data_IF_774680100937
#
_entry.id   IF_774680100937
#
_cell.length_a   1.000
_cell.length_b   1.000
_cell.length_c   1.000
_cell.angle_alpha   90.00
_cell.angle_beta   90.00
_cell.angle_gamma   90.00
#
_symmetry.space_group_name_H-M   'P 1'
#
loop_
_entity.id
_entity.type
_entity.pdbx_description
1 polymer ?
#
# COMPACT_ATOMS: atom_id res chain seq x y z
N UNK A 1 18.41 -17.85 -3.65
CA UNK A 1 19.95 -17.37 -3.48
C UNK A 1 20.44 -17.44 -2.21
N UNK A 2 20.10 -16.10 -0.99
CA UNK A 2 20.43 -15.76 0.14
C UNK A 2 19.61 -16.93 0.84
N UNK A 3 17.89 -16.39 1.02
CA UNK A 3 17.36 -17.74 1.54
C UNK A 3 17.61 -19.11 2.05
N UNK A 4 17.97 -19.34 0.58
CA UNK A 4 18.67 -20.95 0.20
C UNK A 4 19.42 -21.22 1.06
N UNK A 5 20.64 -20.25 0.66
CA UNK A 5 22.01 -20.36 1.17
C UNK A 5 21.58 -20.40 3.13
N UNK A 6 20.60 -19.80 3.87
CA UNK A 6 20.19 -20.00 4.99
C UNK A 6 19.67 -21.35 5.33
N UNK A 7 18.69 -21.69 4.37
CA UNK A 7 18.05 -22.68 4.83
C UNK A 7 18.84 -23.77 4.62
N UNK A 8 19.88 -24.07 3.84
CA UNK A 8 20.73 -25.23 3.57
C UNK A 8 21.83 -25.14 5.02
N UNK A 9 22.17 -24.06 5.19
CA UNK A 9 23.11 -23.83 6.45
C UNK A 9 22.49 -24.05 7.60
N UNK A 10 21.07 -24.38 7.95
CA UNK A 10 20.11 -24.48 9.16
C UNK A 10 19.99 -26.51 8.75
N UNK A 11 20.86 -27.03 7.86
CA UNK A 11 20.48 -28.95 7.39
C UNK A 11 19.18 -29.15 6.97
N UNK A 12 18.20 -27.79 6.64
CA UNK A 12 17.00 -28.17 5.94
C UNK A 12 17.12 -28.53 4.20
N UNK A 13 16.67 -29.50 3.86
CA UNK A 13 16.93 -30.14 2.21
C UNK A 13 15.82 -28.45 1.68
N UNK A 14 16.65 -27.82 0.80
CA UNK A 14 15.73 -27.02 -0.83
C UNK A 14 16.18 -26.78 -1.11
N UNK A 15 14.93 -26.76 -2.54
CA UNK A 15 15.15 -26.61 -3.54
C UNK A 15 14.76 -25.41 -3.91
N UNK A 16 15.44 -24.57 -4.79
CA UNK A 16 15.32 -23.37 -5.13
C UNK A 16 15.08 -22.96 -6.85
N UNK A 17 16.81 -22.26 -7.43
CA UNK A 17 17.29 -22.26 -8.22
C UNK A 17 17.63 -22.99 -9.19
N UNK A 18 17.71 -24.82 -8.32
CA UNK A 18 18.24 -25.55 -9.13
C UNK A 18 17.17 -26.10 -10.31
N UNK A 19 15.70 -25.84 -9.33
CA UNK A 19 15.01 -26.29 -10.52
C UNK A 19 13.62 -25.26 -10.71
N UNK A 20 14.40 -23.69 -10.70
CA UNK A 20 13.46 -22.51 -10.84
C UNK A 20 14.67 -21.64 -11.48
N UNK A 21 14.12 -21.00 -13.14
CA UNK A 21 15.26 -20.07 -13.57
C UNK A 21 15.58 -19.09 -12.35
N UNK A 22 16.85 -18.01 -12.76
CA UNK A 22 17.55 -17.80 -12.14
C UNK A 22 17.20 -15.92 -12.91
N UNK A 23 16.63 -15.74 -13.74
CA UNK A 23 16.49 -14.78 -13.86
C UNK A 23 14.82 -14.48 -14.69
N UNK A 24 14.43 -13.69 -14.66
CA UNK A 24 12.41 -13.49 -15.52
C UNK A 24 11.89 -13.52 -14.38
N UNK A 25 10.15 -13.29 -14.83
CA UNK A 25 9.42 -13.79 -13.95
C UNK A 25 8.97 -14.91 -13.51
N UNK A 26 8.77 -14.87 -12.34
CA UNK A 26 7.90 -16.72 -11.65
C UNK A 26 6.23 -16.69 -12.07
N UNK A 27 6.58 -16.99 -13.39
CA UNK A 27 4.73 -16.73 -13.36
C UNK A 27 4.40 -18.49 -13.72
N UNK A 28 3.18 -18.57 -13.28
CA UNK A 28 2.47 -20.13 -13.14
C UNK A 28 3.07 -21.17 -14.31
N UNK A 29 3.32 -20.78 -15.30
CA UNK A 29 3.50 -21.63 -16.54
C UNK A 29 5.17 -21.30 -15.95
N UNK A 30 5.94 -21.45 -15.24
CA UNK A 30 7.11 -21.57 -14.84
C UNK A 30 7.29 -22.36 -13.70
N UNK A 31 6.20 -22.07 -12.69
CA UNK A 31 6.14 -22.27 -11.30
C UNK A 31 5.51 -23.90 -11.19
N UNK A 32 4.89 -23.89 -12.34
CA UNK A 32 3.95 -25.61 -12.26
C UNK A 32 4.93 -26.55 -12.96
N UNK A 33 5.31 -26.66 -13.72
CA UNK A 33 6.49 -27.50 -14.07
C UNK A 33 7.26 -27.81 -13.15
N UNK A 34 8.10 -27.07 -12.39
CA UNK A 34 9.44 -26.92 -11.61
C UNK A 34 8.71 -27.66 -10.30
N UNK A 35 7.33 -27.60 -9.83
CA UNK A 35 6.62 -27.98 -8.55
C UNK A 35 6.28 -29.52 -8.79
N UNK A 36 6.24 -29.79 -10.38
CA UNK A 36 5.49 -31.03 -10.40
C UNK A 36 6.58 -31.89 -10.61
N UNK A 37 7.63 -31.67 -10.93
CA UNK A 37 9.69 -32.14 -11.48
C UNK A 37 9.69 -32.52 -9.74
N UNK A 38 9.61 -31.38 -9.18
CA UNK A 38 10.00 -31.66 -7.36
C UNK A 38 9.27 -32.78 -6.79
N UNK A 39 7.87 -32.71 -7.28
CA UNK A 39 6.91 -33.49 -6.09
C UNK A 39 7.22 -35.05 -7.10
N UNK A 40 7.76 -35.67 -8.12
CA UNK A 40 8.00 -36.69 -9.07
C UNK A 40 6.44 -36.72 -9.96
N UNK A 41 5.59 -36.10 -10.31
CA UNK A 41 4.70 -36.01 -10.56
C UNK A 41 4.87 -35.77 -12.47
N UNK A 42 4.16 -36.67 -13.88
CA UNK A 42 4.51 -36.59 -14.64
C UNK A 42 4.34 -35.12 -15.94
N UNK A 43 5.43 -34.61 -16.29
CA UNK A 43 5.07 -33.17 -17.01
C UNK A 43 4.03 -33.34 -17.44
N UNK A 44 3.04 -32.38 -17.74
CA UNK A 44 2.00 -31.68 -17.95
C UNK A 44 2.66 -31.46 -19.67
N UNK A 45 1.49 -31.94 -20.43
CA UNK A 45 1.47 -31.92 -21.85
C UNK A 45 2.03 -30.38 -21.82
N UNK A 46 2.61 -29.70 -22.86
CA UNK A 46 2.29 -28.31 -23.17
C UNK A 46 1.26 -27.67 -23.91
N UNK A 47 1.05 -26.73 -23.31
CA UNK A 47 -0.77 -26.16 -23.60
C UNK A 47 -0.49 -25.62 -25.21
N UNK A 48 -1.09 -26.50 -25.87
CA UNK A 48 -1.55 -25.79 -27.38
C UNK A 48 -1.27 -24.36 -27.17
N UNK A 49 -0.20 -23.51 -27.96
CA UNK A 49 -0.81 -22.33 -27.85
C UNK A 49 -1.36 -21.57 -28.40
N UNK A 50 -2.21 -20.90 -27.53
CA UNK A 50 -3.58 -20.16 -27.65
C UNK A 50 -3.19 -19.29 -29.07
N UNK A 51 -4.12 -19.61 -30.01
CA UNK A 51 -3.86 -19.01 -30.70
C UNK A 51 -3.48 -16.88 -30.63
N UNK A 52 -2.18 -16.26 -30.82
CA UNK A 52 -2.11 -15.74 -30.16
C UNK A 52 -3.01 -14.65 -31.39
N UNK A 53 -3.79 -13.81 -30.59
CA UNK A 53 -4.64 -12.60 -31.47
C UNK A 53 -3.47 -12.21 -31.88
N UNK A 54 -2.91 -11.86 -33.16
CA UNK A 54 -2.21 -11.26 -33.93
C UNK A 54 -3.08 -9.98 -33.89
N UNK A 55 -2.76 -8.64 -33.34
CA UNK A 55 -3.29 -7.31 -33.87
C UNK A 55 -2.22 -6.88 -34.91
N UNK A 56 -2.55 -7.16 -36.13
CA UNK A 56 -1.95 -6.99 -37.27
C UNK A 56 -2.04 -5.16 -37.62
N UNK A 57 -2.44 -4.63 -36.94
CA UNK A 57 -2.87 -2.65 -37.07
C UNK A 57 -2.22 -2.60 -35.51
N UNK A 58 -0.91 -1.85 -35.52
CA UNK A 58 -0.64 -1.11 -34.30
C UNK A 58 -2.21 -0.01 -34.31
N UNK A 59 -3.11 -0.44 -32.87
CA UNK A 59 -3.99 0.58 -32.55
C UNK A 59 -3.05 1.37 -31.32
N UNK A 60 -3.47 2.39 -31.90
CA UNK A 60 -3.12 4.01 -31.21
C UNK A 60 -3.67 4.06 -30.13
N UNK A 61 -3.39 3.58 -28.59
CA UNK A 61 -4.22 3.68 -27.36
C UNK A 61 -3.58 5.22 -26.79
N UNK A 62 -4.93 5.74 -26.39
CA UNK A 62 -4.85 6.86 -26.07
C UNK A 62 -4.49 6.75 -24.29
N UNK A 63 -3.51 7.47 -23.51
CA UNK A 63 -2.81 7.30 -22.19
C UNK A 63 -4.29 7.27 -21.67
N UNK A 64 -4.51 6.53 -20.36
CA UNK A 64 -5.51 6.48 -19.38
C UNK A 64 -5.03 6.74 -17.94
N UNK A 65 -4.63 7.55 -17.95
CA UNK A 65 -3.86 7.50 -16.17
C UNK A 65 -4.60 7.35 -15.76
N UNK A 66 -4.40 6.68 -14.27
CA UNK A 66 -5.42 6.72 -12.89
C UNK A 66 -5.85 7.35 -12.36
N UNK A 67 -7.58 7.77 -12.80
CA UNK A 67 -8.20 8.87 -11.65
C UNK A 67 -9.06 8.13 -10.88
N UNK A 68 -9.19 9.26 -9.34
CA UNK A 68 -10.51 8.72 -8.96
C UNK A 68 -11.54 8.52 -9.53
N UNK A 69 -12.02 7.45 -8.44
CA UNK A 69 -13.71 7.46 -9.18
C UNK A 69 -14.41 8.96 -9.24
N UNK A 70 -15.51 8.90 -9.83
CA UNK A 70 -16.94 9.54 -10.13
C UNK A 70 -17.77 9.38 -8.38
N UNK A 71 -17.58 10.97 -7.84
CA UNK A 71 -18.21 10.84 -6.28
C UNK A 71 -17.40 9.93 -5.39
N UNK A 72 -16.31 9.61 -5.38
CA UNK A 72 -15.39 9.09 -4.32
C UNK A 72 -15.23 9.72 -3.25
N UNK A 73 -15.26 9.41 -1.77
CA UNK A 73 -15.23 10.15 -0.77
C UNK A 73 -13.96 11.05 -0.78
N UNK A 74 -13.08 11.12 -1.37
CA UNK A 74 -11.74 11.87 -1.29
C UNK A 74 -11.53 12.89 -2.11
N UNK A 75 -12.22 12.90 -2.59
CA UNK A 75 -12.12 13.91 -3.62
C UNK A 75 -12.18 15.40 -2.93
N UNK A 76 -13.36 15.60 -1.79
CA UNK A 76 -13.77 16.39 -1.31
C UNK A 76 -12.40 17.31 -0.48
N UNK A 77 -12.01 16.04 0.56
CA UNK A 77 -10.85 16.42 1.22
C UNK A 77 -9.69 16.88 0.10
N UNK A 78 -9.17 16.01 -0.65
CA UNK A 78 -7.91 16.72 -1.73
C UNK A 78 -8.40 17.93 -1.95
N UNK A 79 -9.27 18.35 -2.19
CA UNK A 79 -9.89 19.78 -3.10
C UNK A 79 -9.30 20.44 -1.36
N UNK A 80 -10.04 20.17 -0.91
CA UNK A 80 -9.19 21.13 0.26
C UNK A 80 -7.54 21.17 0.39
N UNK A 81 -7.11 19.98 0.53
CA UNK A 81 -5.38 19.81 0.91
C UNK A 81 -4.99 20.51 -0.25
N UNK A 82 -5.42 20.39 -1.34
CA UNK A 82 -4.52 21.27 -2.71
C UNK A 82 -4.79 22.82 -2.14
N UNK A 83 -5.99 23.46 -1.36
CA UNK A 83 -5.96 24.42 -0.93
C UNK A 83 -5.07 25.56 0.19
N UNK A 84 -5.00 24.20 0.92
CA UNK A 84 -3.90 24.40 2.43
C UNK A 84 -2.33 25.22 1.54
N UNK A 85 -1.97 25.97 2.31
CA UNK A 85 -0.76 26.91 1.48
C UNK A 85 0.48 26.17 3.12
N UNK A 86 1.45 26.77 2.56
CA UNK A 86 2.39 26.67 3.13
C UNK A 86 2.61 24.59 4.41
N UNK A 87 2.73 24.17 3.50
CA UNK A 87 2.71 22.82 4.51
C UNK A 87 3.11 21.80 3.57
N UNK A 88 3.25 20.66 4.28
CA UNK A 88 4.09 19.28 3.35
C UNK A 88 3.60 18.40 3.87
N UNK A 89 3.10 17.61 2.87
CA UNK A 89 2.05 16.54 2.72
C UNK A 89 2.34 15.21 2.17
N UNK A 90 3.02 14.30 3.68
CA UNK A 90 3.13 12.92 3.42
C UNK A 90 2.18 12.11 3.05
N UNK A 91 2.08 11.70 2.28
CA UNK A 91 0.91 10.50 1.21
C UNK A 91 1.47 9.25 1.55
N UNK A 92 0.27 8.04 1.74
CA UNK A 92 0.73 6.74 1.44
C UNK A 92 -0.31 6.06 0.56
N UNK A 93 0.25 5.00 0.20
CA UNK A 93 -0.95 4.17 -0.73
C UNK A 93 -1.63 3.50 -0.67
N UNK A 94 -2.53 3.96 -1.46
CA UNK A 94 -4.27 3.70 -1.64
C UNK A 94 -4.66 4.36 -3.06
N UNK A 95 -6.40 4.09 -2.86
CA UNK A 95 -6.94 5.23 -4.21
C UNK A 95 -6.57 6.80 -3.44
N UNK A 96 -6.47 6.85 -2.86
CA UNK A 96 -5.84 8.61 -2.48
C UNK A 96 -4.62 8.75 -2.42
N UNK A 97 -3.77 7.82 -3.03
CA UNK A 97 -2.01 8.31 -3.77
C UNK A 97 -2.49 9.34 -4.85
N UNK A 98 -3.78 8.73 -5.48
CA UNK A 98 -4.11 9.92 -7.01
C UNK A 98 -4.52 10.62 -6.32
N UNK A 99 -4.30 11.45 -5.71
CA UNK A 99 -4.11 12.78 -4.95
C UNK A 99 -3.09 13.47 -5.10
N UNK A 100 -1.84 12.91 -5.53
CA UNK A 100 -0.66 13.26 -5.70
C UNK A 100 -0.50 14.35 -7.07
N UNK A 101 -1.43 13.33 -8.02
CA UNK A 101 -1.62 13.81 -9.61
C UNK A 101 -2.34 15.02 -9.68
N UNK A 102 -2.43 15.45 -11.00
CA UNK A 102 -3.40 16.77 -11.27
C UNK A 102 -4.81 16.12 -11.41
N UNK A 103 -6.12 17.00 -10.66
CA UNK A 103 -5.84 18.61 -10.95
C UNK A 103 -5.44 18.79 -9.22
N UNK A 104 -4.86 17.67 -8.50
CA UNK A 104 -4.92 17.81 -6.99
C UNK A 104 -3.47 18.17 -6.47
N UNK A 105 -2.64 17.55 -7.05
CA UNK A 105 -1.67 17.88 -6.72
C UNK A 105 -0.96 18.16 -5.20
N UNK A 106 -1.48 17.47 -4.48
CA UNK A 106 -1.90 17.89 -2.78
C UNK A 106 -1.40 16.44 -2.21
N UNK A 107 -0.48 16.21 -2.68
CA UNK A 107 0.57 15.11 -1.81
C UNK A 107 2.34 15.29 -2.97
N UNK A 108 3.37 15.97 -1.55
CA UNK A 108 4.52 16.08 -1.96
C UNK A 108 5.56 14.61 -1.76
N UNK A 109 4.93 13.53 -0.96
CA UNK A 109 5.93 12.46 -0.70
C UNK A 109 4.58 11.39 -0.90
N UNK A 110 5.05 9.81 -0.94
CA UNK A 110 4.35 9.16 -1.40
C UNK A 110 5.11 7.88 -1.39
N UNK A 111 6.19 6.95 -0.60
CA UNK A 111 6.92 5.84 -0.81
C UNK A 111 6.70 4.63 -0.67
N UNK A 112 5.94 4.14 0.49
CA UNK A 112 5.81 2.80 0.73
C UNK A 112 4.41 2.54 1.55
N UNK A 113 3.28 1.46 1.26
CA UNK A 113 2.45 1.64 2.67
C UNK A 113 2.29 1.29 4.13
N UNK A 114 1.93 2.34 4.92
CA UNK A 114 2.04 2.73 6.11
C UNK A 114 3.40 3.95 6.32
N UNK A 115 4.22 4.19 5.47
CA UNK A 115 5.34 5.27 5.73
C UNK A 115 4.38 6.19 6.09
N UNK A 116 3.87 7.18 5.47
CA UNK A 116 3.33 8.95 5.40
C UNK A 116 3.55 9.31 6.76
N UNK A 117 3.41 8.24 7.94
CA UNK A 117 3.33 8.65 9.22
C UNK A 117 5.21 9.11 9.46
N UNK A 118 5.83 7.82 9.11
CA UNK A 118 7.27 8.04 9.63
C UNK A 118 7.93 9.32 8.33
N UNK A 119 7.50 8.99 7.41
CA UNK A 119 7.83 10.21 6.16
C UNK A 119 7.67 11.98 6.94
N UNK A 120 6.26 11.92 7.92
CA UNK A 120 6.26 13.04 8.31
C UNK A 120 7.05 13.32 9.45
N UNK A 121 6.85 12.49 9.97
CA UNK A 121 7.99 12.73 11.47
C UNK A 121 9.63 12.77 10.95
N UNK A 122 10.12 12.39 10.22
CA UNK A 122 11.10 13.05 9.49
C UNK A 122 11.05 14.20 8.80
N UNK A 123 10.22 14.63 8.31
CA UNK A 123 9.77 15.88 7.69
C UNK A 123 9.73 17.41 8.99
N UNK A 124 8.92 16.65 9.67
CA UNK A 124 9.10 18.05 10.96
C UNK A 124 10.46 18.19 11.94
N UNK A 125 10.73 16.99 12.04
CA UNK A 125 12.20 16.70 12.77
C UNK A 125 13.70 17.28 12.08
N UNK A 126 13.19 17.52 10.58
CA UNK A 126 14.74 17.46 9.72
C UNK A 126 14.83 18.58 8.54
N UNK A 127 13.59 19.41 9.75
CA UNK A 127 13.11 20.98 8.86
C UNK A 127 14.08 21.77 9.21
N UNK A 128 14.74 22.26 7.60
CA UNK A 128 15.84 23.72 7.59
C UNK A 128 14.73 25.11 8.15
N UNK A 129 15.74 25.67 8.86
CA UNK A 129 15.18 27.43 8.87
C UNK A 129 14.50 27.85 7.85
N UNK A 130 14.45 27.40 6.56
CA UNK A 130 13.67 27.84 5.82
C UNK A 130 12.29 27.50 5.61
N UNK A 131 12.34 26.01 6.15
CA UNK A 131 11.12 25.65 6.48
C UNK A 131 10.25 25.09 8.24
N UNK A 132 10.72 25.90 8.65
CA UNK A 132 10.55 26.03 10.12
C UNK A 132 8.76 26.53 10.37
N UNK A 133 8.45 27.67 9.85
CA UNK A 133 7.08 27.63 9.27
C UNK A 133 5.93 27.11 8.38
N UNK A 134 6.61 25.74 8.08
CA UNK A 134 5.83 24.83 6.94
C UNK A 134 4.93 23.58 8.16
N UNK A 135 3.39 23.16 8.26
CA UNK A 135 2.74 22.35 9.09
C UNK A 135 3.17 21.41 8.00
N UNK A 136 3.43 19.89 8.80
CA UNK A 136 3.51 19.21 8.36
C UNK A 136 2.34 18.01 8.68
N UNK A 137 1.83 17.47 6.81
CA UNK A 137 0.70 16.43 7.27
C UNK A 137 1.07 15.33 6.83
N UNK A 138 0.48 14.29 7.89
CA UNK A 138 0.35 12.65 7.01
C UNK A 138 -1.27 12.44 6.51
N UNK A 139 -1.16 11.82 5.66
CA UNK A 139 -2.76 11.55 4.69
C UNK A 139 -2.29 9.66 5.17
N UNK A 140 -3.75 9.14 5.56
CA UNK A 140 -3.37 7.34 5.32
C UNK A 140 -4.19 7.11 5.52
N UNK A 141 -5.29 5.84 4.85
CA UNK A 141 -6.53 5.26 4.85
C UNK A 141 -6.39 4.33 5.89
N UNK A 142 -7.65 3.85 6.86
CA UNK A 142 -8.00 3.51 7.31
C UNK A 142 -7.42 1.45 7.42
N UNK A 143 -7.70 1.12 6.42
CA UNK A 143 -7.02 -0.33 5.93
C UNK A 143 -5.62 -0.03 6.36
N UNK A 144 -4.74 0.84 5.76
CA UNK A 144 -3.30 0.88 5.72
C UNK A 144 -2.92 1.38 7.75
N UNK A 145 -3.31 1.96 7.93
CA UNK A 145 -3.11 2.24 9.21
C UNK A 145 -3.35 0.99 10.06
N UNK A 146 -4.50 0.31 10.13
CA UNK A 146 -4.75 -0.95 11.11
C UNK A 146 -3.34 -2.27 10.77
N UNK A 147 -3.36 -1.63 10.03
CA UNK A 147 -2.03 -3.31 9.26
C UNK A 147 -0.91 -2.68 9.30
N UNK A 148 -0.78 -0.80 9.20
CA UNK A 148 1.10 -1.13 9.16
C UNK A 148 1.45 0.39 9.65
N UNK A 149 -0.03 1.44 9.78
CA UNK A 149 0.24 2.84 10.42
C UNK A 149 0.40 3.13 11.69
N UNK A 150 -0.21 1.97 12.60
CA UNK A 150 -0.07 2.43 14.02
C UNK A 150 0.61 2.87 14.58
N UNK A 151 2.32 1.94 14.57
CA UNK A 151 3.50 2.05 14.93
C UNK A 151 3.97 3.26 14.56
N UNK A 152 3.78 3.68 13.49
CA UNK A 152 4.08 5.13 12.87
C UNK A 152 3.55 6.36 14.11
N UNK A 153 2.61 6.04 14.26
CA UNK A 153 1.26 7.35 14.98
C UNK A 153 1.94 7.13 16.69
N UNK A 154 2.59 5.48 17.15
CA UNK A 154 3.03 5.70 18.67
C UNK A 154 4.53 6.62 18.54
N UNK A 155 4.94 6.26 17.10
CA UNK A 155 6.51 6.87 17.45
C UNK A 155 6.44 8.27 17.03
N UNK A 156 5.19 9.24 16.69
CA UNK A 156 5.04 10.14 16.42
C UNK A 156 4.43 11.03 17.55
N UNK A 157 3.60 10.00 18.54
CA UNK A 157 3.53 10.66 19.94
C UNK A 157 4.56 10.26 20.98
N UNK A 158 5.62 9.72 20.65
CA UNK A 158 6.80 9.52 21.27
C UNK A 158 7.52 10.43 21.33
N UNK A 159 8.42 10.63 20.60
CA UNK A 159 8.93 11.45 20.06
C UNK A 159 8.49 13.15 19.83
N UNK A 160 7.11 13.29 19.96
CA UNK A 160 6.56 14.83 20.43
C UNK A 160 6.98 15.18 18.90
N UNK A 161 6.21 14.46 17.89
CA UNK A 161 6.48 15.17 16.58
C UNK A 161 5.16 16.06 15.95
N UNK A 162 5.50 17.29 15.77
CA UNK A 162 4.35 18.03 15.59
C UNK A 162 3.76 17.54 13.63
N UNK A 163 2.79 17.11 13.89
CA UNK A 163 2.52 16.28 12.50
C UNK A 163 0.79 15.78 12.37
N UNK A 164 0.06 16.81 11.34
CA UNK A 164 -1.41 16.48 11.89
C UNK A 164 -1.09 15.35 11.24
N UNK A 165 -2.28 14.08 11.31
CA UNK A 165 -2.80 13.35 10.89
C UNK A 165 -3.79 13.55 10.15
N UNK A 166 -4.21 12.67 9.18
CA UNK A 166 -5.24 13.03 8.32
C UNK A 166 -6.10 11.22 8.07
N UNK A 167 -6.22 10.77 8.79
CA UNK A 167 -6.74 8.96 8.44
C UNK A 167 -8.41 9.36 8.32
N UNK A 168 -8.03 8.90 6.27
CA UNK A 168 -9.26 8.65 5.49
C UNK A 168 -9.95 7.24 6.03
N UNK A 169 -11.15 7.47 6.21
CA UNK A 169 -11.95 6.64 6.64
C UNK A 169 -13.94 6.31 5.74
N UNK A 170 -13.14 5.65 4.67
CA UNK A 170 -14.35 5.31 3.86
C UNK A 170 -14.83 3.85 3.91
N UNK A 171 -14.71 2.87 5.15
CA UNK A 171 -14.79 1.86 5.76
C UNK A 171 -14.70 0.65 4.22
N UNK A 172 -15.20 0.39 3.42
CA UNK A 172 -13.90 -0.60 2.52
C UNK A 172 -12.98 -0.52 2.40
N UNK A 173 -12.38 -0.78 1.94
CA UNK A 173 -10.77 -0.86 1.45
C UNK A 173 -11.32 -0.76 -0.36
N UNK A 174 -10.75 0.22 -1.03
CA UNK A 174 -11.49 1.17 -1.83
C UNK A 174 -11.12 0.32 -3.30
N UNK A 175 -9.92 -1.10 -3.19
CA UNK A 175 -10.17 -1.99 -4.63
C UNK A 175 -11.29 -2.60 -4.78
N UNK A 176 -12.39 -2.41 -5.66
CA UNK A 176 -13.59 -3.48 -6.62
C UNK A 176 -12.36 -4.74 -6.28
N UNK A 177 -13.25 -5.76 -5.56
CA UNK A 177 -14.59 -6.33 -4.78
C UNK A 177 -14.20 -5.79 -3.04
N UNK A 178 -14.60 -4.53 -2.78
CA UNK A 178 -13.99 -4.20 -1.90
C UNK A 178 -13.94 -5.41 -0.54
N UNK A 179 -12.52 -4.88 0.02
CA UNK A 179 -11.92 -5.80 0.89
C UNK A 179 -12.39 -5.85 2.27
N UNK A 180 -12.76 -6.56 3.51
CA UNK A 180 -12.88 -6.48 4.59
C UNK A 180 -11.70 -5.75 5.41
N UNK A 181 -11.94 -5.39 6.33
CA UNK A 181 -10.83 -4.90 7.13
C UNK A 181 -11.40 -4.44 8.56
N UNK A 182 -10.71 -5.17 9.89
CA UNK A 182 -11.25 -4.29 11.20
C UNK A 182 -11.53 -3.95 11.51
N UNK A 183 -12.08 -2.15 10.73
CA UNK A 183 -12.59 -1.61 10.88
C UNK A 183 -14.28 -1.44 10.34
N UNK A 184 -14.57 -2.57 9.29
CA UNK A 184 -15.81 -2.11 8.60
C UNK A 184 -16.66 -3.54 9.89
N UNK A 185 -16.32 -4.40 10.93
CA UNK A 185 -17.02 -5.31 11.50
C UNK A 185 -17.49 -6.66 10.61
N UNK A 186 -16.78 -7.26 9.68
CA UNK A 186 -16.98 -7.88 9.17
C UNK A 186 -15.87 -8.93 9.02
N UNK A 187 -15.63 -10.40 8.92
CA UNK A 187 -14.29 -11.32 8.76
C UNK A 187 -14.43 -11.39 6.87
N UNK A 188 -13.37 -12.60 7.10
CA UNK A 188 -13.23 -12.98 5.24
C UNK A 188 -14.26 -13.81 4.94
N UNK A 189 -15.00 -14.04 5.85
CA UNK A 189 -16.18 -15.03 5.34
C UNK A 189 -17.37 -13.99 5.18
N UNK A 190 -17.55 -12.82 5.49
CA UNK A 190 -18.54 -11.76 5.49
C UNK A 190 -19.29 -12.03 6.51
N UNK A 191 -19.10 -12.76 7.88
CA UNK A 191 -19.95 -12.91 8.77
C UNK A 191 -19.21 -12.00 9.99
N UNK A 192 -20.18 -11.21 11.11
CA UNK A 192 -20.23 -10.62 11.50
C UNK A 192 -18.91 -10.50 12.63
N UNK A 193 -18.12 -9.05 12.62
CA UNK A 193 -16.80 -9.62 13.98
C UNK A 193 -16.67 -8.37 14.32
N UNK A 194 -15.89 -8.41 15.53
CA UNK A 194 -15.74 -7.52 16.21
C UNK A 194 -15.08 -6.00 15.46
N UNK A 195 -15.72 -4.58 15.30
CA UNK A 195 -14.92 -3.94 14.82
C UNK A 195 -14.26 -2.70 15.46
N UNK A 196 -13.21 -2.24 14.85
CA UNK A 196 -12.33 -1.35 15.50
C UNK A 196 -12.74 0.29 15.65
N UNK A 197 -13.06 0.67 17.00
CA UNK A 197 -13.07 2.18 17.04
C UNK A 197 -11.72 2.96 16.89
N UNK A 198 -11.66 3.41 15.99
CA UNK A 198 -10.80 4.31 15.56
C UNK A 198 -10.04 5.57 16.48
N UNK A 199 -11.39 6.53 17.09
CA UNK A 199 -11.10 7.19 18.03
C UNK A 199 -10.33 6.45 19.82
N UNK A 200 -11.13 5.77 20.03
CA UNK A 200 -10.86 5.06 21.13
C UNK A 200 -9.03 4.65 20.96
N UNK A 201 -8.62 3.73 19.66
CA UNK A 201 -7.13 3.03 19.41
C UNK A 201 -6.48 4.43 19.02
N UNK A 202 -6.56 5.53 18.49
CA UNK A 202 -5.61 6.76 18.42
C UNK A 202 -5.43 7.17 20.19
N UNK A 203 -6.74 7.33 20.70
CA UNK A 203 -6.75 7.58 22.31
C UNK A 203 -6.03 6.82 23.08
N UNK A 204 -5.84 5.30 22.88
CA UNK A 204 -4.73 4.04 23.36
C UNK A 204 -3.46 4.55 23.37
N UNK A 205 -2.96 4.88 22.29
CA UNK A 205 -2.05 5.35 21.61
C UNK A 205 -1.10 6.80 22.04
N UNK A 206 -2.02 7.43 22.49
CA UNK A 206 -1.64 8.46 23.59
C UNK A 206 -1.94 9.94 22.80
N UNK A 207 -2.74 9.81 21.62
CA UNK A 207 -2.81 10.68 21.35
C UNK A 207 -3.99 11.49 22.08
N UNK A 208 -4.07 12.66 22.80
CA UNK A 208 -4.91 13.75 23.12
C UNK A 208 -6.14 14.44 22.86
N UNK A 209 -7.12 14.22 23.41
CA UNK A 209 -7.89 15.00 22.68
C UNK A 209 -8.32 16.68 23.75
N UNK A 210 -7.86 17.47 22.40
CA UNK A 210 -8.14 18.78 23.38
C UNK A 210 -9.50 19.12 22.79
#
# INVERSE_FOLDING_TARGET
PLLEQEIRAAGIPVHGKDLLPRMGELAPHVLRPAIRAFLGEPAEPEPTPKRSLAFTTPVQVFPRPPTMCVACPHLGIYYCLSKIKNTQIAGDIGCYTLGAGHPWNALDTCISMGASMGVALGLDKGRSEADKDKRVLAVIGDSTFLHMGMQGLLDLVYTKGNVTVLLLHNRPVALPPGQDNPGNGRDIHGDPAPRVDFARLVEALGVKQE
#
